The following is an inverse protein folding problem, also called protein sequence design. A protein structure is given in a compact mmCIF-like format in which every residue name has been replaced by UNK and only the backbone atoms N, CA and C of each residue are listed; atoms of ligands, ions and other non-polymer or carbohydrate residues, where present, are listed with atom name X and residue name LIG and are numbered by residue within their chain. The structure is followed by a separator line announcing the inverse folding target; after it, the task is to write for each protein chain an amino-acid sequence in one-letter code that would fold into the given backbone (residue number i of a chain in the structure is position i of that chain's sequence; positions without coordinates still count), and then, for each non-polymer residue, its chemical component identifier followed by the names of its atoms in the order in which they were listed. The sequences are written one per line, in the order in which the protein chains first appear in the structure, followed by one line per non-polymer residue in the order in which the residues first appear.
data_IF_617463140106
#
_entry.id   IF_617463140106
#
_cell.length_a   1.000
_cell.length_b   1.000
_cell.length_c   1.000
_cell.angle_alpha   90.00
_cell.angle_beta   90.00
_cell.angle_gamma   90.00
#
_symmetry.space_group_name_H-M   'P 1'
#
loop_
_entity.id
_entity.type
_entity.pdbx_description
1 polymer ?
#
# COMPACT_ATOMS: atom_id res chain seq x y z
N UNK A 1 15.43 -9.42 -34.47
CA UNK A 1 14.69 -9.50 -33.57
C UNK A 1 13.25 -9.68 -34.14
N UNK A 2 12.00 -10.25 -33.22
CA UNK A 2 10.65 -10.45 -33.69
C UNK A 2 10.07 -9.06 -34.31
N UNK A 3 9.23 -8.91 -35.59
CA UNK A 3 8.17 -7.81 -35.55
C UNK A 3 7.20 -7.77 -34.19
N UNK A 4 6.54 -6.85 -33.94
CA UNK A 4 5.57 -6.65 -33.04
C UNK A 4 4.65 -7.46 -33.69
N UNK A 5 4.55 -7.46 -34.43
CA UNK A 5 3.06 -8.63 -34.83
C UNK A 5 3.15 -9.84 -35.05
N UNK A 6 4.71 -10.63 -34.69
CA UNK A 6 5.35 -12.13 -34.37
C UNK A 6 5.10 -12.06 -33.12
N UNK A 7 5.05 -11.17 -32.47
CA UNK A 7 5.08 -11.31 -30.91
C UNK A 7 3.51 -11.58 -30.65
N UNK A 8 2.52 -11.23 -31.00
CA UNK A 8 0.83 -10.96 -30.83
C UNK A 8 1.04 -12.85 -31.45
N UNK A 9 1.41 -13.17 -32.45
CA UNK A 9 1.26 -14.35 -33.34
C UNK A 9 2.01 -15.22 -31.93
N UNK A 10 3.01 -15.23 -31.14
CA UNK A 10 3.23 -16.23 -29.83
C UNK A 10 1.72 -17.04 -29.00
N UNK A 11 1.95 -18.10 -29.20
CA UNK A 11 0.87 -18.63 -28.06
C UNK A 11 1.33 -18.86 -26.54
N UNK A 12 0.49 -19.08 -25.48
CA UNK A 12 0.90 -18.82 -23.93
C UNK A 12 2.40 -20.11 -23.95
N UNK A 13 2.06 -21.37 -24.68
CA UNK A 13 3.21 -22.15 -24.45
C UNK A 13 4.69 -21.10 -24.70
N UNK A 14 4.71 -20.79 -26.34
CA UNK A 14 5.82 -20.33 -26.14
C UNK A 14 6.46 -19.23 -25.49
N UNK A 15 5.06 -17.87 -25.13
CA UNK A 15 5.55 -16.88 -24.36
C UNK A 15 6.06 -17.08 -22.98
N UNK A 16 5.72 -18.44 -22.26
CA UNK A 16 5.82 -18.80 -21.03
C UNK A 16 7.31 -20.00 -21.04
N UNK A 17 7.59 -19.73 -22.56
CA UNK A 17 8.90 -20.65 -22.94
C UNK A 17 10.38 -19.65 -23.07
N UNK A 18 10.21 -18.25 -22.63
CA UNK A 18 11.00 -17.36 -23.22
C UNK A 18 12.08 -17.21 -21.93
N UNK A 19 13.19 -17.23 -21.84
CA UNK A 19 13.89 -16.84 -21.24
C UNK A 19 13.95 -15.31 -20.34
N UNK A 20 14.53 -15.61 -19.53
CA UNK A 20 14.43 -13.91 -19.06
C UNK A 20 15.73 -13.14 -19.50
N UNK A 21 16.39 -12.99 -20.03
CA UNK A 21 17.21 -12.78 -21.32
C UNK A 21 16.47 -12.54 -22.43
N UNK A 22 15.69 -13.34 -23.30
CA UNK A 22 14.66 -12.80 -24.29
C UNK A 22 13.97 -12.05 -24.04
N UNK A 23 13.10 -11.95 -22.83
CA UNK A 23 12.02 -10.90 -22.37
C UNK A 23 12.51 -9.67 -22.11
N UNK A 24 13.75 -9.56 -21.50
CA UNK A 24 14.75 -8.18 -21.21
C UNK A 24 14.79 -7.77 -22.68
N UNK A 25 15.15 -8.63 -23.86
CA UNK A 25 15.76 -8.51 -24.86
C UNK A 25 14.45 -7.70 -26.06
N UNK A 26 13.16 -7.23 -25.22
CA UNK A 26 12.28 -7.02 -26.00
C UNK A 26 11.89 -5.80 -25.92
N UNK A 27 11.37 -4.75 -27.07
CA UNK A 27 11.12 -3.44 -26.38
C UNK A 27 9.78 -3.40 -25.83
N UNK A 28 9.51 -2.24 -25.47
CA UNK A 28 8.83 -1.73 -24.72
C UNK A 28 7.33 -2.00 -25.56
N UNK A 29 7.22 -1.60 -26.92
CA UNK A 29 6.37 -1.84 -27.74
C UNK A 29 6.02 -3.91 -27.93
N UNK A 30 6.94 -4.64 -27.85
CA UNK A 30 6.73 -5.63 -28.28
C UNK A 30 6.32 -6.28 -26.81
N UNK A 31 6.44 -5.97 -25.44
CA UNK A 31 6.10 -6.15 -24.26
C UNK A 31 4.41 -5.50 -24.23
N UNK A 32 4.31 -4.54 -24.35
CA UNK A 32 2.97 -3.56 -24.47
C UNK A 32 1.62 -4.77 -25.74
N UNK A 33 2.59 -5.02 -26.59
CA UNK A 33 1.84 -6.03 -27.38
C UNK A 33 1.51 -7.90 -27.18
N UNK A 34 2.39 -8.36 -25.72
CA UNK A 34 2.20 -9.79 -25.59
C UNK A 34 0.21 -9.44 -25.45
N UNK A 35 -0.48 -10.86 -25.66
CA UNK A 35 -1.80 -10.27 -25.50
C UNK A 35 -2.09 -10.93 -24.12
N UNK A 36 -3.21 -10.57 -23.06
CA UNK A 36 -3.41 -11.18 -21.76
C UNK A 36 -3.08 -12.06 -21.29
N UNK A 37 -3.71 -13.06 -22.32
CA UNK A 37 -3.42 -14.52 -22.41
C UNK A 37 -2.44 -15.44 -22.31
N UNK A 38 -1.20 -14.45 -22.47
CA UNK A 38 -0.23 -15.20 -22.54
C UNK A 38 0.58 -14.25 -21.50
N UNK A 39 0.71 -13.29 -21.06
CA UNK A 39 1.41 -12.74 -20.14
C UNK A 39 1.30 -13.44 -19.24
N UNK A 40 0.57 -13.81 -18.46
CA UNK A 40 0.13 -14.12 -17.80
C UNK A 40 1.11 -15.50 -17.70
N UNK A 41 1.70 -16.29 -18.73
CA UNK A 41 2.64 -17.69 -18.52
C UNK A 41 3.75 -17.51 -18.27
N UNK A 42 4.04 -15.79 -18.88
CA UNK A 42 5.54 -15.64 -18.31
C UNK A 42 6.21 -16.17 -17.18
N UNK A 43 7.63 -16.76 -17.06
CA UNK A 43 8.01 -17.37 -15.66
C UNK A 43 8.12 -16.08 -14.79
N UNK A 44 8.36 -16.73 -13.77
CA UNK A 44 8.63 -15.14 -12.51
C UNK A 44 10.17 -14.80 -12.25
N UNK A 45 11.05 -15.04 -12.86
CA UNK A 45 12.38 -15.24 -13.38
C UNK A 45 11.96 -14.28 -14.85
N UNK A 46 11.51 -14.32 -15.66
CA UNK A 46 10.96 -13.29 -17.05
C UNK A 46 10.03 -12.09 -16.48
N UNK A 47 9.74 -12.43 -15.41
CA UNK A 47 9.21 -10.72 -14.46
C UNK A 47 10.35 -9.97 -13.84
N UNK A 48 10.69 -10.86 -13.29
CA UNK A 48 11.86 -10.13 -12.19
C UNK A 48 12.70 -9.38 -12.69
N UNK A 49 13.08 -10.17 -14.41
CA UNK A 49 14.50 -10.02 -15.53
C UNK A 49 14.03 -8.57 -16.29
N UNK A 50 12.26 -8.07 -16.35
CA UNK A 50 12.25 -6.77 -16.82
C UNK A 50 12.82 -5.45 -16.64
N UNK A 51 13.29 -5.03 -17.42
CA UNK A 51 14.12 -3.65 -16.93
C UNK A 51 12.49 -2.91 -16.44
N UNK A 52 12.80 -1.43 -15.94
CA UNK A 52 11.91 -0.60 -15.47
C UNK A 52 11.31 0.07 -16.21
N UNK A 53 11.51 0.09 -17.58
CA UNK A 53 10.78 0.79 -18.80
C UNK A 53 9.65 -0.19 -19.29
N UNK A 54 10.43 -1.49 -19.33
CA UNK A 54 9.46 -2.18 -19.72
C UNK A 54 8.33 -2.99 -18.47
N UNK A 55 8.25 -2.89 -17.46
CA UNK A 55 7.69 -3.21 -16.45
C UNK A 55 6.35 -1.65 -16.66
N UNK A 56 7.34 -0.58 -17.22
CA UNK A 56 6.30 0.82 -16.70
C UNK A 56 5.39 0.48 -18.09
N UNK A 57 5.58 0.00 -19.16
CA UNK A 57 5.30 -0.40 -20.55
C UNK A 57 3.89 -1.81 -20.49
N UNK A 58 3.78 -2.28 -19.27
CA UNK A 58 2.99 -3.35 -19.25
C UNK A 58 1.11 -2.30 -19.35
N UNK A 59 0.75 -3.15 -19.91
CA UNK A 59 -0.83 -2.44 -19.69
C UNK A 59 -1.55 -2.45 -18.65
N UNK A 60 -2.70 -1.80 -17.91
CA UNK A 60 -3.51 -2.22 -16.71
C UNK A 60 -4.24 -3.61 -17.03
N UNK A 61 -4.68 -4.29 -18.31
CA UNK A 61 -5.56 -5.58 -18.44
C UNK A 61 -3.94 -6.20 -18.58
N UNK A 62 -2.41 -6.26 -19.20
CA UNK A 62 -1.84 -7.10 -18.88
C UNK A 62 -1.24 -7.38 -17.33
N UNK A 63 -1.31 -6.08 -16.40
CA UNK A 63 -1.03 -6.22 -15.23
C UNK A 63 -2.04 -7.24 -14.19
N UNK A 64 -3.27 -6.62 -14.76
CA UNK A 64 -5.04 -7.50 -14.05
C UNK A 64 -4.64 -9.22 -14.60
N UNK A 65 -4.34 -9.48 -15.69
CA UNK A 65 -3.56 -10.57 -15.93
C UNK A 65 -2.46 -11.49 -15.41
N UNK A 66 -1.46 -10.98 -14.91
CA UNK A 66 -0.54 -11.38 -13.98
C UNK A 66 -0.80 -11.71 -12.83
N UNK A 67 -0.53 -13.12 -12.49
CA UNK A 67 -1.14 -13.71 -11.17
C UNK A 67 -0.08 -13.69 -9.79
N UNK A 68 -0.32 -13.85 -8.58
CA UNK A 68 0.95 -13.15 -7.37
C UNK A 68 1.66 -13.51 -7.31
N UNK A 69 2.28 -14.95 -7.97
CA UNK A 69 3.80 -15.16 -8.14
C UNK A 69 4.25 -14.08 -9.44
N UNK A 70 3.73 -13.63 -10.28
CA UNK A 70 4.38 -12.92 -10.71
C UNK A 70 4.25 -11.22 -10.27
N UNK A 71 3.52 -11.25 -9.95
CA UNK A 71 3.83 -9.84 -8.75
C UNK A 71 4.29 -10.06 -7.75
N UNK A 72 4.58 -10.89 -7.18
CA UNK A 72 5.11 -11.06 -5.85
C UNK A 72 6.89 -11.16 -6.68
N UNK A 73 7.11 -11.73 -7.96
CA UNK A 73 8.03 -11.64 -8.55
C UNK A 73 8.87 -10.08 -9.09
N UNK A 74 7.94 -9.27 -9.09
CA UNK A 74 8.33 -7.56 -9.22
C UNK A 74 9.44 -7.03 -8.51
N UNK A 75 10.31 -6.10 -8.59
CA UNK A 75 11.11 -5.69 -8.06
C UNK A 75 10.85 -4.25 -7.44
N UNK A 76 11.64 -3.78 -6.47
CA UNK A 76 11.05 -2.38 -5.98
C UNK A 76 11.28 -1.29 -7.14
N UNK A 77 12.50 -1.88 -7.94
CA UNK A 77 12.78 -0.65 -8.87
C UNK A 77 11.66 -0.85 -9.95
N UNK A 78 11.11 -1.84 -10.28
CA UNK A 78 10.54 -1.96 -11.27
C UNK A 78 8.99 -1.19 -10.71
N UNK A 79 8.46 -2.21 -9.90
CA UNK A 79 7.16 -1.15 -8.77
C UNK A 79 7.70 0.45 -8.90
N UNK A 80 8.12 0.94 -8.26
CA UNK A 80 8.61 2.49 -8.29
C UNK A 80 8.18 3.39 -9.98
N UNK A 81 8.73 2.41 -10.74
CA UNK A 81 8.76 2.66 -12.07
C UNK A 81 7.15 2.78 -13.34
N UNK A 82 6.14 1.69 -12.36
CA UNK A 82 4.86 1.59 -12.83
C UNK A 82 4.19 2.71 -12.58
N UNK A 83 3.08 3.36 -13.25
CA UNK A 83 2.10 4.43 -12.99
C UNK A 83 1.07 3.79 -12.19
N UNK A 84 0.44 5.33 -11.32
CA UNK A 84 -0.57 4.78 -10.77
C UNK A 84 -1.57 3.79 -11.03
N UNK A 85 -2.18 4.26 -12.69
CA UNK A 85 -3.17 3.07 -12.81
C UNK A 85 -2.85 1.49 -13.03
N UNK A 86 -1.55 1.29 -13.27
CA UNK A 86 -0.95 -0.17 -13.22
C UNK A 86 -0.49 -0.48 -11.63
N UNK A 87 -0.84 0.38 -10.87
CA UNK A 87 -0.67 -0.09 -9.49
C UNK A 87 -1.77 -0.46 -9.15
N UNK A 88 -2.87 0.39 -9.43
CA UNK A 88 -4.17 0.38 -9.01
C UNK A 88 -5.07 -0.64 -9.66
N UNK A 89 -3.92 -0.93 -10.85
CA UNK A 89 -4.83 -2.67 -11.44
C UNK A 89 -4.15 -3.72 -11.36
N UNK A 90 -3.40 -3.50 -10.27
CA UNK A 90 -2.31 -5.30 -9.31
C UNK A 90 -3.76 -5.92 -8.56
N UNK A 91 -5.01 -6.91 -8.71
CA UNK A 91 -5.63 -7.31 -8.23
C UNK A 91 -5.73 -7.49 -6.69
N UNK A 92 -6.75 -7.33 -5.90
CA UNK A 92 -6.81 -7.30 -4.34
C UNK A 92 -6.21 -8.50 -3.50
N UNK A 93 -6.55 -9.51 -4.67
CA UNK A 93 -6.19 -11.02 -4.26
C UNK A 93 -4.53 -11.17 -4.14
N UNK A 94 -3.81 -10.32 -5.08
CA UNK A 94 -2.23 -10.36 -5.32
C UNK A 94 -1.58 -8.90 -4.78
N UNK A 95 -2.46 -8.24 -3.95
CA UNK A 95 -1.34 -7.35 -3.42
C UNK A 95 -0.25 -7.94 -2.99
N UNK A 96 -0.63 -8.55 -1.96
CA UNK A 96 -0.32 -9.39 -0.54
C UNK A 96 0.93 -10.07 -0.90
N UNK A 97 1.56 -10.07 -2.04
CA UNK A 97 2.57 -10.89 -3.34
C UNK A 97 3.21 -9.98 -2.89
N UNK A 98 2.96 -8.59 -2.58
CA UNK A 98 4.01 -7.72 -3.01
C UNK A 98 5.53 -7.80 -1.63
N UNK A 99 6.29 -7.60 -2.54
CA UNK A 99 7.44 -7.82 -0.79
C UNK A 99 7.34 -6.57 -0.27
N UNK A 100 7.83 -6.39 0.94
CA UNK A 100 7.70 -4.99 1.83
C UNK A 100 8.79 -4.15 1.35
N UNK A 101 9.77 -4.20 0.59
CA UNK A 101 10.62 -3.62 -0.20
C UNK A 101 10.11 -2.74 -1.41
N UNK A 102 8.96 -3.10 -1.98
CA UNK A 102 8.48 -2.44 -3.08
C UNK A 102 7.27 -1.51 -2.69
N UNK A 103 6.51 -1.91 -1.58
CA UNK A 103 5.62 -1.35 -0.43
C UNK A 103 6.56 0.00 0.12
N UNK A 104 7.87 -0.23 0.25
CA UNK A 104 8.46 1.34 0.62
C UNK A 104 9.30 2.30 -0.41
N UNK A 105 8.81 1.36 -1.35
CA UNK A 105 9.67 2.03 -2.87
C UNK A 105 8.46 2.88 -3.78
N UNK A 106 7.38 2.51 -3.15
CA UNK A 106 6.22 3.36 -4.03
C UNK A 106 5.91 4.71 -3.64
N UNK A 107 5.75 5.85 -4.62
CA UNK A 107 5.95 6.73 -4.44
C UNK A 107 4.48 7.02 -3.91
N UNK A 108 4.36 8.46 -3.24
CA UNK A 108 2.95 9.01 -2.60
C UNK A 108 2.11 9.29 -3.52
N UNK A 109 2.12 9.03 -4.93
CA UNK A 109 1.06 9.09 -6.04
C UNK A 109 0.84 7.94 -6.67
N UNK A 110 1.64 6.80 -6.44
CA UNK A 110 1.09 5.23 -6.34
C UNK A 110 0.01 4.78 -5.25
N UNK A 111 0.85 5.31 -3.96
CA UNK A 111 -0.23 4.90 -2.95
C UNK A 111 -1.07 5.33 -2.77
N UNK A 112 -1.39 6.78 -3.18
CA UNK A 112 -2.86 7.61 -3.25
C UNK A 112 -3.50 6.45 -4.35
N UNK A 113 -3.46 5.84 -5.25
CA UNK A 113 -3.82 5.44 -6.55
C UNK A 113 -3.83 3.68 -5.87
N UNK A 114 -3.58 3.31 -4.66
CA UNK A 114 -4.14 2.28 -3.98
C UNK A 114 -6.03 2.12 -4.06
N UNK A 115 -6.74 1.13 -4.02
CA UNK A 115 -7.89 1.17 -3.69
C UNK A 115 -8.16 0.50 -2.06
N UNK A 116 -9.24 1.22 -1.57
CA UNK A 116 -9.64 1.12 0.34
C UNK A 116 -9.40 -1.03 0.25
N UNK A 117 -9.83 -1.38 -0.54
CA UNK A 117 -9.92 -2.75 -0.93
C UNK A 117 -8.76 -3.53 -0.72
N UNK A 118 -7.54 -2.95 -1.33
CA UNK A 118 -5.84 -2.89 -1.84
C UNK A 118 -5.32 -2.61 -0.51
N UNK A 119 -6.19 -1.70 0.13
CA UNK A 119 -5.11 -1.25 1.41
C UNK A 119 -5.26 -1.77 2.11
N UNK A 120 -6.76 -2.66 2.53
CA UNK A 120 -7.38 -3.69 3.57
C UNK A 120 -6.60 -5.21 3.05
N UNK A 121 -6.12 -5.22 2.30
CA UNK A 121 -5.55 -6.73 2.12
C UNK A 121 -4.35 -6.82 2.26
N UNK A 122 -3.33 -5.06 3.03
CA UNK A 122 -1.74 -5.31 3.27
C UNK A 122 -1.93 -5.78 4.15
N UNK A 123 -0.69 -7.13 4.43
CA UNK A 123 -0.43 -7.52 5.74
C UNK A 123 -0.04 -6.41 6.53
N UNK A 124 0.24 -6.74 7.97
CA UNK A 124 0.78 -5.74 9.16
C UNK A 124 2.27 -5.25 8.95
N UNK A 125 2.70 -6.20 7.84
CA UNK A 125 4.36 -5.79 7.32
C UNK A 125 4.83 -5.12 6.25
N UNK A 126 3.53 -5.35 5.76
CA UNK A 126 3.81 -4.57 3.93
C UNK A 126 3.19 -3.11 4.38
N UNK A 127 1.99 -2.49 5.72
CA UNK A 127 2.03 -1.71 6.08
C UNK A 127 3.13 -0.78 6.96
N UNK A 128 3.90 -2.06 7.53
CA UNK A 128 4.87 -1.26 8.57
C UNK A 128 5.83 -0.87 7.45
N UNK A 129 6.00 -1.07 5.85
CA UNK A 129 7.24 -0.74 5.23
C UNK A 129 6.45 0.60 4.79
N UNK A 130 5.50 1.07 4.60
CA UNK A 130 5.02 2.59 4.12
C UNK A 130 6.12 3.56 4.59
N UNK A 131 6.58 4.39 3.82
CA UNK A 131 7.53 5.41 4.36
C UNK A 131 6.12 6.57 5.03
N UNK A 132 7.33 7.50 6.44
CA UNK A 132 6.28 8.29 6.54
C UNK A 132 5.29 9.75 5.67
N UNK A 133 6.22 9.80 4.23
CA UNK A 133 5.94 10.44 3.18
C UNK A 133 4.31 9.93 2.56
N UNK A 134 4.64 8.13 2.59
CA UNK A 134 3.38 7.90 2.36
C UNK A 134 2.10 7.97 2.99
N UNK A 135 2.32 7.72 4.19
CA UNK A 135 1.31 8.06 5.42
C UNK A 135 1.06 10.01 5.55
N UNK A 136 1.76 10.86 5.37
CA UNK A 136 1.55 12.04 5.30
C UNK A 136 0.55 12.75 4.07
N UNK A 137 1.22 12.20 3.10
CA UNK A 137 0.75 12.78 1.37
C UNK A 137 0.41 11.52 0.16
N UNK A 138 0.69 10.30 1.03
CA UNK A 138 0.41 9.27 -0.33
C UNK A 138 -1.15 8.62 -0.05
N UNK A 139 -1.70 8.77 1.33
CA UNK A 139 -2.69 8.09 1.37
C UNK A 139 -3.60 9.24 1.60
N UNK A 140 -5.17 8.58 0.63
CA UNK A 140 -6.94 9.28 1.77
C UNK A 140 -7.12 9.33 2.57
N UNK A 141 -7.80 10.03 3.00
CA UNK A 141 -8.46 9.80 4.35
C UNK A 141 -9.68 8.06 4.51
N UNK A 142 -10.21 8.33 3.24
CA UNK A 142 -11.40 6.90 3.17
C UNK A 142 -9.82 5.41 3.07
N UNK A 143 -8.94 5.54 2.41
CA UNK A 143 -7.86 4.45 2.54
C UNK A 143 -7.40 4.00 4.04
N UNK A 144 -7.37 5.34 4.96
CA UNK A 144 -7.37 5.52 6.09
C UNK A 144 -7.73 4.24 7.09
N UNK A 145 -9.22 4.91 6.65
CA UNK A 145 -10.28 4.06 7.31
C UNK A 145 -10.51 2.49 6.89
N UNK A 146 -9.99 2.00 5.73
CA UNK A 146 -9.85 0.88 5.27
C UNK A 146 -8.80 0.13 5.79
N UNK A 147 -7.98 0.84 6.55
CA UNK A 147 -7.14 -0.05 7.64
C UNK A 147 -8.04 -0.57 8.21
N UNK A 148 -7.58 -1.58 8.96
CA UNK A 148 -7.70 -2.52 9.89
C UNK A 148 -6.94 -2.24 11.45
N UNK A 149 -7.57 -2.31 12.81
CA UNK A 149 -6.79 -1.91 13.69
C UNK A 149 -5.60 -3.01 13.49
N UNK A 150 -5.88 -4.22 13.18
CA UNK A 150 -3.86 -4.56 13.30
C UNK A 150 -3.16 -4.35 11.79
N UNK A 151 -3.74 -3.50 11.59
CA UNK A 151 -2.59 -2.86 10.23
C UNK A 151 -2.17 -1.58 11.07
N UNK A 152 -3.33 -0.32 11.65
CA UNK A 152 -3.10 0.55 11.94
C UNK A 152 -2.02 0.60 13.69
N UNK A 153 -2.10 -0.68 14.43
CA UNK A 153 -1.13 -1.26 15.68
C UNK A 153 -0.16 -1.29 14.87
N UNK A 154 0.06 -2.06 13.93
CA UNK A 154 1.54 -2.36 12.76
C UNK A 154 2.63 -1.13 12.94
N UNK A 155 1.72 0.37 12.79
CA UNK A 155 2.62 1.33 12.58
C UNK A 155 3.59 1.98 13.98
N UNK A 156 4.97 2.25 13.41
CA UNK A 156 5.87 3.08 14.29
C UNK A 156 5.26 4.27 14.82
N UNK A 157 5.58 4.60 16.18
CA UNK A 157 5.30 5.91 16.48
C UNK A 157 5.01 6.97 15.64
N UNK A 158 6.41 6.95 14.58
CA UNK A 158 7.20 7.80 13.35
C UNK A 158 5.89 7.60 12.54
N UNK A 159 5.41 6.85 12.51
CA UNK A 159 4.82 6.56 10.88
C UNK A 159 3.02 7.17 11.63
N UNK A 160 2.65 6.78 12.54
CA UNK A 160 1.41 7.09 13.17
C UNK A 160 1.15 8.82 13.73
N UNK A 161 2.60 9.28 13.76
CA UNK A 161 2.62 10.59 13.76
C UNK A 161 2.61 11.64 12.50
N UNK A 162 2.92 10.98 11.13
CA UNK A 162 2.85 11.70 10.41
C UNK A 162 1.54 11.44 9.57
N UNK A 163 0.74 10.86 10.01
CA UNK A 163 -1.16 10.81 9.67
C UNK A 163 -1.43 12.75 9.70
N UNK A 164 -1.95 12.98 9.20
CA UNK A 164 -2.88 13.91 9.36
C UNK A 164 -3.89 14.20 10.11
N UNK A 165 -4.34 15.41 11.14
CA UNK A 165 -5.53 15.72 11.58
C UNK A 165 -6.41 14.99 11.53
N UNK A 166 -6.82 15.43 10.11
CA UNK A 166 -8.27 14.40 9.56
C UNK A 166 -8.27 12.96 9.32
N UNK A 167 -7.26 12.51 8.88
CA UNK A 167 -6.75 10.59 9.36
C UNK A 167 -6.84 10.52 10.48
N UNK A 168 -6.58 10.79 11.61
CA UNK A 168 -6.78 10.36 13.09
C UNK A 168 -8.17 10.40 13.24
N UNK A 169 -8.73 11.63 12.96
CA UNK A 169 -10.07 11.91 13.27
C UNK A 169 -10.86 11.49 12.76
N UNK A 170 -11.05 10.27 11.49
CA UNK A 170 -11.39 9.37 10.98
C UNK A 170 -11.11 7.99 11.28
N UNK A 171 -10.47 7.34 11.70
CA UNK A 171 -10.33 6.45 12.26
C UNK A 171 -11.42 5.98 12.99
N UNK A 172 -12.05 4.77 12.87
CA UNK A 172 -13.04 4.20 13.34
C UNK A 172 -12.82 3.98 15.03
N UNK A 173 -13.91 4.11 15.95
CA UNK A 173 -13.79 3.94 17.68
C UNK A 173 -13.94 2.31 17.73
N UNK A 174 -13.66 0.84 16.57
CA UNK A 174 -13.84 -0.32 16.69
C UNK A 174 -11.94 -0.09 16.57
N UNK A 175 -11.37 0.68 15.64
CA UNK A 175 -10.01 0.64 15.51
C UNK A 175 -8.74 1.27 16.33
N UNK A 176 -9.40 2.52 16.71
CA UNK A 176 -8.65 3.17 17.85
C UNK A 176 -8.12 2.15 19.63
N UNK A 177 -9.12 1.35 19.41
CA UNK A 177 -8.96 0.50 20.69
C UNK A 177 -7.25 -0.71 20.32
N UNK A 178 -7.37 -0.58 19.07
CA UNK A 178 -6.37 -1.99 18.43
C UNK A 178 -4.90 -0.89 18.68
N UNK A 179 -4.98 0.39 19.00
CA UNK A 179 -3.48 1.15 18.85
C UNK A 179 -2.72 0.54 20.22
N UNK A 180 -1.32 0.99 20.21
CA UNK A 180 -0.61 0.77 21.33
C UNK A 180 -0.18 1.64 21.81
N UNK A 181 -0.23 1.58 23.28
CA UNK A 181 -0.09 2.72 24.47
C UNK A 181 0.90 3.87 23.82
N UNK A 182 2.37 2.95 22.57
CA UNK A 182 3.03 3.58 22.80
C UNK A 182 2.68 4.98 21.50
N UNK A 183 1.55 4.22 20.79
CA UNK A 183 1.33 5.80 19.98
C UNK A 183 0.49 6.62 20.40
N UNK A 184 -0.31 6.48 21.47
CA UNK A 184 -1.00 7.10 22.33
C UNK A 184 0.21 8.44 22.87
N UNK A 185 0.98 7.47 23.03
CA UNK A 185 1.87 8.71 24.15
C UNK A 185 2.29 9.55 22.70
N UNK A 186 2.89 9.09 22.40
CA UNK A 186 3.63 10.25 20.73
C UNK A 186 2.32 10.84 19.92
N UNK A 187 1.41 10.66 19.89
CA UNK A 187 0.31 11.83 19.51
C UNK A 187 0.71 13.19 19.71
N UNK A 188 0.68 13.70 18.72
CA UNK A 188 1.09 15.73 18.59
C UNK A 188 -0.13 15.76 19.42
N UNK A 189 0.19 17.01 19.99
CA UNK A 189 -1.20 17.70 20.59
C UNK A 189 -2.53 18.40 19.71
N UNK A 190 -1.86 18.01 18.35
CA UNK A 190 -2.82 18.82 17.43
C UNK A 190 -4.09 17.52 16.68
N UNK A 191 -3.22 16.09 17.09
CA UNK A 191 -3.71 15.06 16.74
C UNK A 191 -4.50 14.58 17.55
N UNK A 192 -3.85 14.82 18.58
CA UNK A 192 -5.03 14.19 20.08
C UNK A 192 -6.05 15.21 20.07
N UNK A 193 -5.93 16.39 19.92
CA UNK A 193 -7.17 17.70 19.97
C UNK A 193 -8.20 17.07 19.02
N UNK A 194 -7.86 16.60 17.80
CA UNK A 194 -8.65 15.96 16.89
C UNK A 194 -9.48 14.64 17.22
N UNK A 195 -9.24 13.92 18.16
CA UNK A 195 -10.01 12.91 18.24
C UNK A 195 -11.24 13.49 18.62
N UNK A 196 -12.10 12.95 18.47
CA UNK A 196 -13.95 12.80 18.69
C UNK A 196 -14.22 12.38 19.75
N UNK A 197 -14.83 12.70 20.80
CA UNK A 197 -15.45 12.14 21.83
C UNK A 197 -15.90 10.88 21.96
N UNK A 198 -16.27 10.45 20.78
CA UNK A 198 -16.50 8.92 21.07
C UNK A 198 -15.16 8.43 20.81
N UNK A 199 -14.11 8.57 20.23
CA UNK A 199 -12.91 8.02 19.91
C UNK A 199 -12.12 7.58 21.50
N UNK A 200 -12.73 9.01 22.08
CA UNK A 200 -11.61 9.27 23.67
C UNK A 200 -12.50 7.76 24.48
N UNK A 201 -13.66 8.27 24.27
CA UNK A 201 -14.66 7.06 25.28
C UNK A 201 -14.68 5.72 25.01
N UNK A 202 -13.92 5.06 23.89
CA UNK A 202 -13.90 3.75 23.43
C UNK A 202 -12.38 3.34 23.79
N UNK A 203 -11.30 4.66 24.16
CA UNK A 203 -9.94 4.23 24.98
C UNK A 203 -10.15 3.33 26.01
N UNK A 204 -9.30 2.40 25.96
CA UNK A 204 -8.61 1.44 27.00
C UNK A 204 -8.36 2.27 28.35
N UNK A 205 -8.37 1.24 29.29
CA UNK A 205 -7.63 2.61 30.86
C UNK A 205 -6.06 2.35 30.48
N UNK A 206 -5.59 1.50 30.01
CA UNK A 206 -3.89 1.67 30.01
C UNK A 206 -3.70 2.77 28.68
N UNK A 207 -4.88 2.86 27.40
CA UNK A 207 -4.56 4.07 26.61
C UNK A 207 -4.77 5.23 27.11
N UNK A 208 -5.16 5.62 28.09
CA UNK A 208 -5.77 6.89 28.74
C UNK A 208 -4.71 7.15 29.91
N UNK A 209 -4.51 5.89 30.23
CA UNK A 209 -3.20 6.09 31.47
C UNK A 209 -1.45 6.50 30.50
N UNK A 210 -1.31 6.44 28.90
CA UNK A 210 -0.42 6.51 28.24
C UNK A 210 -0.27 8.17 27.73
N UNK A 211 -1.47 8.70 28.03
CA UNK A 211 -1.98 9.97 27.88
C UNK A 211 -0.80 11.02 28.50
N UNK A 212 -0.25 11.59 28.15
CA UNK A 212 0.54 12.49 28.73
C UNK A 212 0.32 14.05 29.17
N UNK A 213 1.00 14.74 30.12
CA UNK A 213 0.19 15.60 30.78
C UNK A 213 0.09 16.91 30.27
N UNK A 214 0.98 17.26 29.32
CA UNK A 214 1.14 18.33 27.99
C UNK A 214 -0.27 17.97 27.24
N UNK A 215 -0.66 16.86 26.48
CA UNK A 215 -1.25 16.55 25.77
C UNK A 215 -3.00 16.52 26.60
N UNK A 216 -3.09 16.01 27.84
CA UNK A 216 -4.53 16.48 28.65
C UNK A 216 -4.43 18.28 28.55
N UNK A 217 -3.38 19.34 28.29
CA UNK A 217 -3.55 20.28 28.51
C UNK A 217 -4.42 20.82 27.30
N UNK A 218 -4.47 20.13 26.17
CA UNK A 218 -4.64 20.33 24.93
C UNK A 218 -6.01 20.09 24.61
N UNK A 219 -6.85 19.08 25.65
CA UNK A 219 -8.00 18.44 25.15
C UNK A 219 -8.97 19.78 25.93
N UNK A 220 -10.07 19.69 25.09
CA UNK A 220 -11.24 20.20 25.34
C UNK A 220 -11.99 19.87 26.49
N UNK A 221 -13.13 20.45 27.60
CA UNK A 221 -13.90 19.87 28.45
C UNK A 221 -14.70 18.74 28.25
N UNK A 222 -15.21 18.89 27.20
CA UNK A 222 -16.14 17.64 26.42
C UNK A 222 -15.07 16.44 26.28
N UNK A 223 -13.95 16.72 25.96
CA UNK A 223 -13.17 15.70 25.02
C UNK A 223 -12.36 14.93 26.63
N UNK A 224 -12.14 15.92 28.08
CA UNK A 224 -12.10 15.16 28.99
C UNK A 224 -13.23 14.49 29.71
N UNK A 225 -13.85 14.79 29.30
CA UNK A 225 -15.65 14.20 30.47
C UNK A 225 -15.17 12.87 29.47
N UNK A 226 -15.00 12.62 28.20
CA UNK A 226 -14.88 11.26 27.11
C UNK A 226 -13.84 10.47 27.66
N UNK A 227 -12.93 10.35 28.41
CA UNK A 227 -12.11 9.96 28.67
C UNK A 227 -12.63 9.28 30.40
N UNK A 228 -13.45 9.75 30.73
CA UNK A 228 -13.99 9.19 32.39
C UNK A 228 -15.55 8.21 32.10
N UNK A 229 -15.90 8.22 30.52
CA UNK A 229 -17.49 7.68 30.69
C UNK A 229 -17.23 6.28 29.85
#
# INVERSE_FOLDING_TARGET
ALTTDQIVALGSLQVGALSSAQVAALSTNDIAAIETGDIGSLKTSAIAGLSTNQAKALTTDQVVALGSGQIGALTSAQVAAMSSGQIAAIETADIGALKTSAIGAMTTQQTAALTTDQIGALSTAQVAALTTANLASGLTTDQVVAMSSNQLGALSTAQFGALSTGDVAAIGTADIIGLKTSIIASLKTAQLASLTTDQLSSLTTNQIGAITTANMQALTTDQIVALGS
#
